data_IF_775886067707
#
_entry.id   IF_775886067707
#
_cell.length_a   1.000
_cell.length_b   1.000
_cell.length_c   1.000
_cell.angle_alpha   90.00
_cell.angle_beta   90.00
_cell.angle_gamma   90.00
#
_symmetry.space_group_name_H-M   'P 1'
#
loop_
_entity.id
_entity.type
_entity.pdbx_description
1 polymer ?
#
# COMPACT_ATOMS: atom_id res chain seq x y z
N UNK A 1 -4.06 -8.18 6.95
CA UNK A 1 -3.83 -7.22 7.89
C UNK A 1 -3.82 -7.54 9.34
N UNK A 2 -4.16 -8.28 9.72
CA UNK A 2 -4.34 -8.87 11.32
C UNK A 2 -2.88 -9.76 11.93
N UNK A 3 -2.12 -9.71 10.93
CA UNK A 3 -0.57 -10.70 12.01
C UNK A 3 0.69 -9.62 11.80
N UNK A 4 0.54 -8.78 11.16
CA UNK A 4 1.72 -7.48 11.11
C UNK A 4 2.33 -6.76 11.85
N UNK A 5 0.84 -6.41 12.58
CA UNK A 5 0.97 -5.31 13.65
C UNK A 5 1.15 -5.45 14.46
N UNK A 6 1.33 -7.01 15.29
CA UNK A 6 1.90 -7.06 17.01
C UNK A 6 3.51 -7.19 16.54
N UNK A 7 3.74 -8.03 15.30
CA UNK A 7 4.83 -8.02 14.92
C UNK A 7 5.67 -6.55 14.89
N UNK A 8 5.12 -5.37 14.10
CA UNK A 8 5.64 -4.33 13.84
C UNK A 8 5.51 -3.40 15.42
N UNK A 9 4.55 -3.57 16.70
CA UNK A 9 4.71 -3.11 17.62
C UNK A 9 5.54 -3.35 18.22
N UNK A 10 6.36 -4.51 18.62
CA UNK A 10 7.50 -5.36 19.28
C UNK A 10 8.72 -4.25 18.57
N UNK A 11 8.88 -4.05 17.37
CA UNK A 11 10.67 -3.45 16.82
C UNK A 11 10.11 -1.77 16.75
N UNK A 12 9.00 -1.41 17.02
CA UNK A 12 8.74 0.18 16.58
C UNK A 12 8.30 1.04 17.54
N UNK A 13 7.88 0.76 19.01
CA UNK A 13 7.35 1.48 20.04
C UNK A 13 5.83 2.31 19.38
N UNK A 14 4.95 1.35 18.94
CA UNK A 14 4.23 1.92 18.16
C UNK A 14 2.93 2.65 18.85
N UNK A 15 3.32 3.85 19.12
CA UNK A 15 1.80 4.27 20.13
C UNK A 15 0.22 4.44 19.29
N UNK A 16 -0.26 4.03 20.08
CA UNK A 16 -1.63 4.00 18.97
C UNK A 16 -2.15 5.30 18.11
N UNK A 17 -1.99 6.16 18.17
CA UNK A 17 -1.78 7.00 16.98
C UNK A 17 -1.29 6.84 15.52
N UNK A 18 0.11 6.15 16.03
CA UNK A 18 0.79 5.33 14.08
C UNK A 18 0.09 4.03 13.55
N UNK A 19 -0.94 3.96 14.02
CA UNK A 19 -2.01 2.26 13.63
C UNK A 19 -2.94 3.66 12.82
N UNK A 20 -3.47 4.69 13.60
CA UNK A 20 -4.71 5.65 12.53
C UNK A 20 -4.03 6.11 11.67
N UNK A 21 -2.92 6.77 12.15
CA UNK A 21 -1.88 7.37 10.60
C UNK A 21 -1.82 6.34 9.57
N UNK A 22 -1.58 4.96 9.54
CA UNK A 22 -0.89 3.93 9.04
C UNK A 22 -2.54 3.76 7.90
N UNK A 23 -3.53 3.48 8.44
CA UNK A 23 -4.87 3.11 7.80
C UNK A 23 -5.01 4.68 6.74
N UNK A 24 -5.12 5.68 7.75
CA UNK A 24 -5.26 7.53 6.92
C UNK A 24 -4.73 7.27 5.55
N UNK A 25 -3.12 7.10 5.63
CA UNK A 25 -2.15 7.13 4.51
C UNK A 25 -2.84 6.39 3.22
N UNK A 26 -3.16 4.52 3.94
CA UNK A 26 -3.82 3.75 2.74
C UNK A 26 -5.34 4.52 2.14
N UNK A 27 -5.62 4.71 3.14
CA UNK A 27 -7.08 5.29 2.28
C UNK A 27 -6.69 6.60 1.57
N UNK A 28 -5.94 7.08 1.58
CA UNK A 28 -5.33 8.48 0.77
C UNK A 28 -5.15 8.02 -0.49
N UNK A 29 -3.91 7.02 -0.43
CA UNK A 29 -3.82 6.71 -1.65
C UNK A 29 -4.83 5.99 -2.59
N UNK A 30 -5.47 4.73 -1.65
CA UNK A 30 -6.56 4.22 -2.79
C UNK A 30 -7.77 5.74 -3.29
N UNK A 31 -8.25 6.80 -2.41
CA UNK A 31 -8.85 7.80 -2.86
C UNK A 31 -8.37 8.39 -4.31
N UNK A 32 -7.03 8.98 -4.01
CA UNK A 32 -6.20 9.74 -4.80
C UNK A 32 -5.86 8.79 -6.39
N UNK A 33 -6.46 7.24 -6.64
CA UNK A 33 -6.01 6.82 -7.54
C UNK A 33 -7.08 6.47 -8.42
N UNK A 34 -7.87 5.91 -7.57
CA UNK A 34 -9.77 5.63 -7.96
C UNK A 34 -9.89 6.65 -9.69
N UNK A 35 -9.46 7.18 -9.46
CA UNK A 35 -9.52 8.09 -10.55
C UNK A 35 -8.65 7.81 -11.58
N UNK A 36 -7.99 7.60 -11.43
CA UNK A 36 -6.29 7.33 -12.67
C UNK A 36 -6.55 5.82 -12.87
N UNK A 37 -6.68 4.97 -12.53
CA UNK A 37 -7.22 3.49 -12.53
C UNK A 37 -8.32 3.18 -13.53
N UNK A 38 -9.40 4.12 -12.84
CA UNK A 38 -11.04 4.36 -13.53
C UNK A 38 -10.49 4.38 -14.68
N UNK A 39 -9.36 5.31 -15.12
CA UNK A 39 -9.54 6.05 -16.72
C UNK A 39 -8.66 5.25 -17.47
N UNK A 40 -7.37 4.03 -16.83
CA UNK A 40 -6.43 3.21 -17.52
C UNK A 40 -7.57 1.98 -17.58
N UNK A 41 -8.55 1.71 -16.58
CA UNK A 41 -9.64 0.63 -17.21
C UNK A 41 -10.39 0.85 -18.59
N UNK A 42 -10.55 1.88 -18.74
CA UNK A 42 -11.21 2.32 -20.10
C UNK A 42 -10.95 2.44 -21.37
N UNK A 43 -8.97 2.83 -20.90
CA UNK A 43 -8.42 2.79 -22.11
C UNK A 43 -7.58 1.32 -22.16
N UNK A 44 -6.65 0.89 -21.08
CA UNK A 44 -5.92 -0.40 -21.72
C UNK A 44 -6.90 -1.80 -21.61
N UNK A 45 -8.19 -1.90 -21.75
CA UNK A 45 -8.57 -3.02 -21.54
C UNK A 45 -8.02 -4.00 -20.03
N UNK A 46 -9.39 -4.77 -19.69
CA UNK A 46 -9.48 -5.27 -17.95
C UNK A 46 -8.82 -5.87 -18.14
N UNK A 47 -7.93 -6.61 -18.64
CA UNK A 47 -7.36 -8.14 -18.53
C UNK A 47 -5.97 -7.55 -18.54
N UNK A 48 -5.29 -6.45 -19.60
CA UNK A 48 -3.83 -6.16 -19.40
C UNK A 48 -3.32 -5.18 -17.92
N UNK A 49 -4.75 -4.47 -17.94
CA UNK A 49 -4.56 -3.47 -16.69
C UNK A 49 -4.79 -4.47 -15.34
N UNK A 50 -5.48 -5.51 -15.09
CA UNK A 50 -4.87 -6.36 -13.55
C UNK A 50 -3.91 -7.01 -13.67
N UNK A 51 -3.09 -7.74 -14.80
CA UNK A 51 -1.77 -8.44 -14.89
C UNK A 51 -0.29 -7.07 -14.12
N UNK A 52 -0.69 -6.00 -14.97
CA UNK A 52 0.02 -4.74 -14.86
C UNK A 52 -0.08 -4.43 -13.42
N UNK A 53 -1.15 -4.23 -12.75
CA UNK A 53 -1.74 -4.10 -11.54
C UNK A 53 -1.21 -4.95 -10.26
N UNK A 54 -1.09 -6.03 -10.76
CA UNK A 54 -0.47 -7.19 -9.85
C UNK A 54 0.77 -7.61 -9.58
N UNK A 55 1.22 -7.46 -11.06
CA UNK A 55 3.03 -7.36 -11.22
C UNK A 55 3.38 -6.23 -9.97
N UNK A 56 2.84 -5.01 -10.52
CA UNK A 56 3.15 -3.81 -9.63
C UNK A 56 3.49 -3.89 -8.52
N UNK A 57 2.02 -4.22 -8.16
CA UNK A 57 1.47 -4.52 -6.51
C UNK A 57 2.68 -5.19 -5.65
N UNK A 58 3.11 -6.55 -6.86
CA UNK A 58 3.67 -7.74 -6.13
C UNK A 58 5.62 -7.02 -5.77
N UNK A 59 5.78 -6.10 -6.60
CA UNK A 59 7.36 -5.22 -6.74
C UNK A 59 7.12 -4.58 -5.13
N UNK A 60 5.83 -3.89 -5.14
CA UNK A 60 6.01 -2.78 -3.79
C UNK A 60 5.53 -3.39 -2.39
N UNK A 61 5.08 -4.78 -2.28
CA UNK A 61 5.26 -5.97 -1.44
C UNK A 61 6.71 -6.24 -1.12
N UNK A 62 7.15 -6.47 -2.27
CA UNK A 62 8.52 -7.15 -2.14
C UNK A 62 9.44 -6.20 -1.20
N UNK A 63 9.26 -4.78 -1.47
CA UNK A 63 9.96 -3.61 -1.01
C UNK A 63 9.49 -3.21 0.31
N UNK A 64 8.47 -3.64 0.57
CA UNK A 64 7.68 -3.40 2.00
C UNK A 64 7.91 -4.47 2.88
N UNK A 65 8.30 -5.90 2.49
CA UNK A 65 8.70 -6.96 3.27
C UNK A 65 10.27 -6.24 3.19
N UNK A 66 11.37 -5.84 2.63
CA UNK A 66 12.94 -5.51 3.06
C UNK A 66 12.61 -4.60 3.79
N UNK A 67 11.71 -3.75 4.07
CA UNK A 67 11.29 -2.91 4.63
C UNK A 67 11.82 -2.64 6.17
N UNK A 68 12.79 -2.57 7.05
CA UNK A 68 13.03 -2.60 8.70
C UNK A 68 12.83 -0.98 9.33
N UNK A 69 11.99 -0.15 8.34
CA UNK A 69 11.92 1.57 8.51
C UNK A 69 10.17 1.56 8.48
N UNK A 70 9.60 2.72 9.83
CA UNK A 70 8.52 3.13 9.52
C UNK A 70 7.70 3.98 8.65
N UNK A 71 8.84 4.20 8.22
CA UNK A 71 8.59 5.72 7.01
C UNK A 71 8.42 5.15 6.05
N UNK A 72 9.64 3.70 5.65
CA UNK A 72 9.48 3.22 4.17
C UNK A 72 8.52 2.14 4.22
N UNK A 73 7.71 1.75 5.47
CA UNK A 73 6.94 0.51 5.53
C UNK A 73 5.62 1.87 5.19
N UNK A 74 5.37 2.92 5.56
CA UNK A 74 4.35 3.82 5.16
C UNK A 74 4.45 4.72 3.78
N UNK A 75 5.00 4.50 3.22
CA UNK A 75 5.53 4.72 1.37
C UNK A 75 5.63 3.60 0.81
N UNK A 76 5.50 2.27 1.49
CA UNK A 76 4.60 1.54 0.55
C UNK A 76 3.71 0.93 0.65
N UNK A 77 2.82 1.55 1.81
CA UNK A 77 1.60 0.74 2.13
C UNK A 77 0.67 2.41 1.46
N UNK A 78 1.42 3.38 0.81
CA UNK A 78 0.60 4.59 0.87
C UNK A 78 0.93 4.18 -1.45
N UNK A 79 2.09 3.18 -1.78
CA UNK A 79 1.60 2.82 -3.08
C UNK A 79 1.50 1.82 -3.39
N UNK A 80 1.00 0.36 -2.63
CA UNK A 80 0.14 -0.20 -2.51
C UNK A 80 -1.50 0.57 -2.42
N UNK A 81 -1.72 1.46 -1.79
CA UNK A 81 -2.81 1.74 -1.48
C UNK A 81 -3.20 2.46 -3.10
N UNK A 82 -2.24 2.61 -3.96
CA UNK A 82 -2.55 3.28 -5.19
C UNK A 82 -2.83 2.35 -6.29
N UNK A 83 -2.79 0.87 -6.04
CA UNK A 83 -2.90 0.23 -6.89
C UNK A 83 -4.77 -0.69 -6.82
#
# INVERSE_FOLDING_TARGET
>A
MSYVFPAAECNLELKLHYKGLLNATTYTGMISTGFVWGYLCDTLGRKKLLVTGYLLDAIFVFLASSSQSFAMLMVAKFFGGFI
#
